data_IF_443032102318
#
_entry.id   IF_443032102318
#
_cell.length_a   1.000
_cell.length_b   1.000
_cell.length_c   1.000
_cell.angle_alpha   90.00
_cell.angle_beta   90.00
_cell.angle_gamma   90.00
#
_symmetry.space_group_name_H-M   'P 1'
#
loop_
_entity.id
_entity.type
_entity.pdbx_description
1 polymer ?
#
# COMPACT_ATOMS: atom_id res chain seq x y z
N UNK A 1 3.11 9.38 -9.89
CA UNK A 1 2.22 9.48 -10.90
C UNK A 1 1.70 10.61 -11.54
N UNK A 2 1.68 10.27 -12.76
CA UNK A 2 1.68 11.61 -13.62
C UNK A 2 0.19 11.97 -13.90
N UNK A 3 -0.02 13.28 -14.72
CA UNK A 3 -1.17 13.25 -15.31
C UNK A 3 -0.99 13.83 -16.51
N UNK A 4 -1.09 13.24 -17.63
CA UNK A 4 -0.63 13.59 -19.28
C UNK A 4 0.82 13.52 -18.72
N UNK A 5 1.80 14.34 -19.09
CA UNK A 5 3.17 14.68 -18.98
C UNK A 5 3.62 15.25 -17.90
N UNK A 6 2.62 15.77 -17.20
CA UNK A 6 2.93 16.39 -16.13
C UNK A 6 2.86 15.90 -14.98
N UNK A 7 4.58 15.45 -13.97
CA UNK A 7 3.97 14.99 -12.28
C UNK A 7 2.63 15.35 -11.38
N UNK A 8 2.06 14.99 -10.58
CA UNK A 8 0.66 14.53 -10.29
C UNK A 8 0.98 14.22 -8.62
N UNK A 9 2.10 13.38 -8.42
CA UNK A 9 2.00 12.94 -7.15
C UNK A 9 3.03 11.54 -6.98
N UNK A 10 3.02 11.62 -5.66
CA UNK A 10 4.16 10.58 -5.20
C UNK A 10 3.83 9.04 -4.56
N UNK A 11 3.56 7.76 -4.77
CA UNK A 11 3.19 7.35 -4.06
C UNK A 11 4.44 6.05 -3.74
N UNK A 12 3.85 4.75 -2.94
CA UNK A 12 4.52 3.54 -2.29
C UNK A 12 3.77 2.58 -3.19
N UNK A 13 4.55 1.19 -3.69
CA UNK A 13 3.89 0.17 -4.61
C UNK A 13 4.97 -1.18 -4.15
N UNK A 14 4.13 -2.48 -3.68
CA UNK A 14 5.06 -3.29 -3.68
C UNK A 14 4.50 -4.71 -4.18
N UNK A 15 5.35 -5.48 -4.84
CA UNK A 15 5.27 -6.75 -5.52
C UNK A 15 4.60 -7.64 -4.84
N UNK A 16 3.51 -8.22 -5.38
CA UNK A 16 2.51 -9.54 -4.47
C UNK A 16 2.86 -10.65 -5.74
N UNK A 17 2.76 -12.20 -5.53
CA UNK A 17 3.11 -12.94 -6.32
C UNK A 17 1.92 -13.82 -6.33
N UNK A 18 1.05 -14.48 -6.99
CA UNK A 18 -0.05 -15.65 -6.75
C UNK A 18 0.20 -16.29 -7.95
N UNK A 19 0.65 -17.78 -8.09
CA UNK A 19 0.68 -18.49 -8.94
C UNK A 19 2.24 -18.13 -9.86
N UNK A 20 1.98 -18.02 -11.12
CA UNK A 20 2.54 -17.39 -12.09
C UNK A 20 2.51 -16.07 -12.58
N UNK A 21 1.58 -15.06 -11.80
CA UNK A 21 1.46 -14.03 -11.90
C UNK A 21 2.06 -13.02 -10.80
N UNK A 22 2.32 -12.01 -11.74
CA UNK A 22 3.04 -11.01 -10.35
C UNK A 22 1.77 -9.60 -10.71
N UNK A 23 1.31 -9.22 -9.61
CA UNK A 23 1.19 -7.83 -9.04
C UNK A 23 1.60 -6.68 -8.60
N UNK A 24 1.52 -5.73 -9.03
CA UNK A 24 1.80 -4.29 -8.10
C UNK A 24 0.43 -3.72 -6.95
N UNK A 25 0.92 -3.53 -6.02
CA UNK A 25 -0.44 -3.56 -4.86
C UNK A 25 0.41 -2.34 -4.36
N UNK A 26 -0.99 -1.30 -4.51
CA UNK A 26 -0.44 0.23 -3.88
C UNK A 26 -1.99 0.56 -3.65
N UNK A 27 -1.82 1.61 -2.50
CA UNK A 27 -3.33 2.34 -2.32
C UNK A 27 -4.31 2.82 -3.56
N UNK A 28 -5.33 2.99 -3.54
CA UNK A 28 -6.40 3.46 -4.79
C UNK A 28 -6.36 4.43 -4.94
N UNK A 29 -6.39 5.30 -3.90
CA UNK A 29 -6.10 6.72 -4.23
C UNK A 29 -5.17 7.35 -5.03
N UNK A 30 -3.75 6.48 -5.13
CA UNK A 30 -2.50 6.96 -5.88
C UNK A 30 -3.00 6.33 -7.42
N UNK A 31 -4.02 5.53 -7.93
CA UNK A 31 -4.24 5.21 -9.29
C UNK A 31 -5.22 6.45 -9.74
N UNK A 32 -6.85 6.48 -8.73
CA UNK A 32 -7.66 7.43 -8.64
C UNK A 32 -7.72 9.21 -8.90
N UNK A 33 -6.89 9.40 -7.80
CA UNK A 33 -5.98 10.86 -7.82
C UNK A 33 -7.24 10.95 -6.99
N UNK A 34 -8.01 10.02 -6.34
CA UNK A 34 -9.15 10.50 -5.42
C UNK A 34 -9.03 10.41 -3.89
N UNK A 35 -9.58 11.35 -3.30
CA UNK A 35 -9.77 10.96 -1.65
C UNK A 35 -10.55 9.67 -1.54
N UNK A 36 -10.06 8.87 -0.23
CA UNK A 36 -10.96 7.58 -0.42
C UNK A 36 -12.13 8.14 0.49
N UNK A 37 -12.87 8.77 1.51
CA UNK A 37 -13.31 8.67 2.12
C UNK A 37 -14.18 9.98 1.69
N UNK A 38 -14.16 11.30 1.21
CA UNK A 38 -14.49 12.24 0.45
C UNK A 38 -14.76 11.85 -0.83
N UNK A 39 -13.84 11.38 -1.60
CA UNK A 39 -14.55 11.01 -3.11
C UNK A 39 -13.68 12.33 -4.18
N UNK A 40 -13.49 13.32 -3.41
CA UNK A 40 -12.65 14.60 -3.84
C UNK A 40 -11.20 14.71 -4.28
N UNK A 41 -11.28 15.10 -5.92
CA UNK A 41 -9.83 14.99 -6.06
C UNK A 41 -9.07 15.52 -5.44
N UNK A 42 -7.44 14.58 -5.24
CA UNK A 42 -6.62 15.32 -4.91
C UNK A 42 -5.90 16.37 -5.04
N UNK A 43 -5.54 15.99 -6.19
CA UNK A 43 -5.16 17.42 -6.99
C UNK A 43 -6.31 19.10 -6.86
N UNK A 44 -6.41 19.20 -5.71
CA UNK A 44 -7.26 20.38 -6.18
C UNK A 44 -7.35 22.01 -6.76
N UNK A 45 -6.06 22.08 -6.85
CA UNK A 45 -5.80 23.34 -8.20
C UNK A 45 -6.07 23.09 -9.67
N UNK A 46 -6.27 21.59 -10.23
CA UNK A 46 -6.47 21.56 -11.52
C UNK A 46 -7.53 20.84 -12.01
N UNK A 47 -7.64 19.56 -10.53
CA UNK A 47 -8.88 18.54 -10.82
C UNK A 47 -8.43 17.52 -11.38
N UNK A 48 -7.01 17.68 -11.58
CA UNK A 48 -6.55 16.46 -12.40
C UNK A 48 -6.92 15.08 -11.87
N UNK A 49 -6.62 13.81 -12.90
CA UNK A 49 -6.80 12.44 -12.42
C UNK A 49 -5.47 11.78 -12.99
N UNK A 50 -4.56 10.77 -12.52
CA UNK A 50 -3.68 9.90 -13.08
C UNK A 50 -4.10 9.42 -14.10
N UNK A 51 -3.25 9.13 -15.15
CA UNK A 51 -3.35 8.47 -15.74
C UNK A 51 -2.28 7.50 -16.70
N UNK A 52 -0.64 7.69 -16.02
CA UNK A 52 0.26 7.30 -15.82
C UNK A 52 0.96 6.75 -14.38
N UNK A 53 2.03 5.94 -14.22
CA UNK A 53 2.20 5.62 -13.32
C UNK A 53 3.99 5.19 -13.96
N UNK A 54 5.03 6.18 -13.29
CA UNK A 54 6.39 5.75 -13.60
C UNK A 54 7.00 4.90 -12.08
N UNK A 55 7.13 3.92 -12.42
CA UNK A 55 7.56 3.09 -11.36
C UNK A 55 9.02 3.14 -11.43
N UNK A 56 10.31 3.80 -10.11
CA UNK A 56 10.99 3.56 -9.81
C UNK A 56 11.95 2.25 -9.71
N UNK A 57 12.60 1.39 -9.60
CA UNK A 57 13.18 -0.30 -9.12
C UNK A 57 14.18 0.06 -9.45
N UNK A 58 14.70 -0.97 -8.63
CA UNK A 58 16.46 -1.25 -8.87
C UNK A 58 16.22 -2.48 -10.32
N UNK A 59 17.27 -2.06 -10.89
CA UNK A 59 17.38 -3.31 -11.75
C UNK A 59 18.95 -4.31 -11.39
N UNK A 60 18.67 -5.25 -12.31
CA UNK A 60 20.07 -6.19 -11.79
C UNK A 60 21.17 -5.87 -11.75
N UNK A 61 21.43 -4.51 -12.16
CA UNK A 61 23.00 -3.98 -11.77
C UNK A 61 23.06 -3.26 -10.45
N UNK A 62 21.88 -2.96 -9.67
CA UNK A 62 21.91 -1.71 -8.67
C UNK A 62 21.30 -0.42 -9.08
N UNK A 63 20.92 -0.14 -10.21
CA UNK A 63 20.86 1.64 -10.56
C UNK A 63 19.37 1.29 -10.99
N UNK A 64 18.50 2.54 -10.64
CA UNK A 64 17.06 2.96 -10.73
C UNK A 64 17.12 2.70 -11.69
N UNK A 65 15.77 1.82 -12.10
CA UNK A 65 15.44 2.74 -13.88
C UNK A 65 13.56 2.52 -13.69
N UNK A 66 13.51 2.66 -14.94
CA UNK A 66 12.14 3.41 -14.21
C UNK A 66 10.82 2.53 -15.53
N UNK A 67 9.81 2.11 -14.70
CA UNK A 67 8.78 1.28 -15.57
C UNK A 67 7.14 2.12 -15.95
N UNK A 68 6.78 2.34 -16.96
CA UNK A 68 5.64 2.99 -17.56
C UNK A 68 4.91 2.20 -17.25
N UNK A 69 3.24 2.38 -16.58
CA UNK A 69 2.39 1.80 -16.84
C UNK A 69 0.73 2.79 -16.71
N UNK A 70 0.58 2.67 -18.30
CA UNK A 70 -1.11 3.47 -18.93
C UNK A 70 -1.95 2.54 -17.49
N UNK A 71 -2.71 3.67 -16.84
CA UNK A 71 -3.71 3.39 -16.07
C UNK A 71 -4.90 2.78 -16.37
N UNK A 72 -5.04 3.32 -17.76
CA UNK A 72 -6.48 3.30 -18.68
C UNK A 72 -5.79 2.98 -20.01
N UNK A 73 -6.72 1.15 -20.42
CA UNK A 73 -6.65 0.74 -21.70
C UNK A 73 -8.19 0.75 -22.23
N UNK A 74 -8.47 1.36 -23.59
CA UNK A 74 -9.52 1.62 -24.33
C UNK A 74 -10.60 2.25 -23.05
N UNK A 75 -9.86 3.30 -22.35
CA UNK A 75 -10.85 3.73 -21.51
C UNK A 75 -10.92 3.44 -19.87
N UNK A 76 -10.64 2.46 -19.58
CA UNK A 76 -11.33 0.96 -18.73
C UNK A 76 -10.15 1.18 -17.82
N UNK A 77 -10.18 1.03 -16.74
CA UNK A 77 -9.19 1.07 -15.68
C UNK A 77 -8.40 -0.42 -15.47
N UNK A 78 -7.00 -0.02 -15.49
CA UNK A 78 -5.81 -1.47 -15.57
C UNK A 78 -6.00 -2.14 -14.17
N UNK A 79 -6.14 -1.68 -13.24
CA UNK A 79 -6.15 -2.32 -11.61
C UNK A 79 -7.77 -2.51 -11.21
N UNK A 80 -7.51 -3.94 -10.26
CA UNK A 80 -8.40 -4.73 -9.85
C UNK A 80 -8.54 -3.64 -8.34
N UNK A 81 -10.21 -3.58 -8.22
CA UNK A 81 -10.37 -3.09 -6.67
C UNK A 81 -11.28 -3.96 -5.48
N UNK A 82 -11.69 -4.04 -4.20
CA UNK A 82 -12.04 -5.09 -3.71
C UNK A 82 -13.88 -4.68 -4.09
N UNK A 83 -14.27 -6.01 -4.17
CA UNK A 83 -15.95 -5.91 -4.36
C UNK A 83 -16.75 -5.16 -3.72
N UNK A 84 -16.73 -4.82 -1.88
CA UNK A 84 -17.55 -3.87 -1.45
C UNK A 84 -17.45 -2.38 -2.02
N UNK A 85 -16.94 -1.95 -3.40
CA UNK A 85 -16.50 -0.46 -4.28
C UNK A 85 -15.97 0.55 -3.03
N UNK A 86 -14.62 1.10 -3.37
CA UNK A 86 -14.31 2.57 -3.10
C UNK A 86 -14.18 2.92 -1.75
N UNK A 87 -14.57 1.64 -0.58
CA UNK A 87 -14.12 1.64 1.02
C UNK A 87 -12.79 1.19 0.74
N UNK A 88 -12.33 0.37 0.36
CA UNK A 88 -11.23 -0.16 0.56
C UNK A 88 -9.92 0.55 0.10
N UNK A 89 -9.02 0.90 0.45
CA UNK A 89 -7.96 1.92 -0.29
C UNK A 89 -6.71 1.21 -0.73
N UNK A 90 -7.14 0.12 -1.44
CA UNK A 90 -6.40 -0.88 -1.98
C UNK A 90 -6.30 -1.36 -3.38
N UNK A 91 -5.82 -1.28 -4.16
CA UNK A 91 -5.90 -1.67 -5.66
C UNK A 91 -4.22 -2.54 -6.24
N UNK A 92 -4.50 -3.22 -7.27
CA UNK A 92 -3.76 -4.43 -7.58
C UNK A 92 -3.71 -4.37 -9.27
N UNK A 93 -2.29 -4.00 -9.73
CA UNK A 93 -2.15 -4.24 -11.30
C UNK A 93 -1.64 -5.31 -11.54
N UNK A 94 -2.09 -6.02 -12.62
CA UNK A 94 -1.36 -6.89 -12.78
C UNK A 94 -0.43 -6.71 -13.85
N UNK A 95 1.45 -6.92 -13.57
CA UNK A 95 2.37 -6.65 -14.49
C UNK A 95 3.29 -8.12 -15.60
N UNK A 96 3.56 -7.76 -16.13
CA UNK A 96 4.42 -8.90 -16.91
C UNK A 96 5.75 -9.13 -16.09
N UNK A 97 5.15 -10.66 -15.85
CA UNK A 97 6.58 -11.24 -15.16
C UNK A 97 7.96 -10.87 -15.22
N UNK A 98 8.35 -10.65 -16.44
CA UNK A 98 10.15 -10.43 -16.37
C UNK A 98 10.18 -8.63 -16.35
N UNK A 99 9.62 -7.74 -16.42
CA UNK A 99 9.56 -6.50 -15.59
C UNK A 99 10.36 -6.47 -14.42
N UNK A 100 10.05 -7.48 -13.55
CA UNK A 100 10.33 -7.09 -12.29
C UNK A 100 10.95 -8.80 -11.40
N UNK A 101 11.54 -9.12 -12.45
CA UNK A 101 11.79 -10.51 -12.00
C UNK A 101 12.91 -10.75 -11.05
N UNK A 102 13.67 -9.87 -11.06
CA UNK A 102 14.97 -9.33 -9.96
C UNK A 102 14.21 -9.34 -8.49
N UNK A 103 12.93 -9.05 -8.34
CA UNK A 103 12.55 -8.58 -7.47
C UNK A 103 11.52 -9.22 -6.34
N UNK A 104 11.65 -9.48 -5.29
CA UNK A 104 11.10 -10.28 -4.48
C UNK A 104 9.84 -9.88 -3.97
N UNK A 105 8.44 -10.38 -4.31
CA UNK A 105 7.76 -10.21 -3.88
C UNK A 105 7.09 -10.79 -2.23
N UNK A 106 6.38 -9.41 -1.53
CA UNK A 106 6.58 -9.36 0.17
C UNK A 106 5.49 -10.89 0.34
N UNK A 107 5.22 -11.43 -0.07
CA UNK A 107 4.71 -12.51 0.29
C UNK A 107 5.42 -13.68 0.39
N UNK A 108 6.33 -13.64 -0.40
CA UNK A 108 7.10 -14.69 -0.82
C UNK A 108 8.39 -14.74 0.37
N UNK A 109 8.13 -13.17 0.89
CA UNK A 109 8.80 -13.69 2.67
C UNK A 109 8.28 -14.34 3.28
N UNK A 110 9.05 -16.22 3.99
CA UNK A 110 8.42 -16.35 5.19
C UNK A 110 7.00 -15.94 6.02
N UNK A 111 6.36 -15.64 5.54
CA UNK A 111 5.34 -15.69 6.35
C UNK A 111 4.61 -16.85 7.23
N UNK A 112 5.20 -16.38 8.86
CA UNK A 112 4.83 -17.17 9.94
C UNK A 112 3.58 -17.27 10.53
N UNK A 113 2.84 -17.90 11.32
CA UNK A 113 1.88 -18.17 12.06
C UNK A 113 1.60 -16.90 13.21
N UNK A 114 2.42 -15.53 12.61
CA UNK A 114 2.72 -14.49 13.93
C UNK A 114 1.24 -13.55 14.35
N UNK A 115 0.85 -14.04 15.37
CA UNK A 115 -0.27 -12.93 16.30
C UNK A 115 0.46 -11.70 16.29
N UNK A 116 -0.56 -10.29 15.54
CA UNK A 116 -0.29 -9.02 16.30
C UNK A 116 -1.29 -8.92 17.53
N UNK A 117 -0.43 -8.32 18.49
CA UNK A 117 -1.40 -7.48 19.07
C UNK A 117 -1.44 -6.30 19.12
N UNK A 118 -1.80 -5.34 20.09
CA UNK A 118 -1.91 -3.81 20.45
C UNK A 118 -0.54 -3.49 21.14
N UNK A 119 0.03 -2.42 20.94
CA UNK A 119 1.42 -1.86 21.16
C UNK A 119 2.70 -3.04 20.34
N UNK A 120 2.42 -3.32 19.50
CA UNK A 120 3.40 -4.91 18.99
C UNK A 120 4.28 -3.44 17.85
N UNK A 121 5.23 -3.44 17.88
CA UNK A 121 6.51 -2.41 17.28
C UNK A 121 5.69 -3.28 15.37
N UNK A 122 5.61 -1.96 14.52
CA UNK A 122 5.29 -2.34 13.15
C UNK A 122 6.13 -1.16 12.47
N UNK A 123 7.09 -1.53 10.50
CA UNK A 123 7.11 -0.66 9.86
C UNK A 123 6.59 -0.25 8.89
N UNK A 124 6.49 0.74 8.55
CA UNK A 124 5.39 1.32 6.93
C UNK A 124 6.90 1.04 6.79
N UNK A 125 7.09 0.46 4.84
CA UNK A 125 8.39 0.91 4.26
C UNK A 125 8.13 1.29 3.13
N UNK A 126 8.58 2.50 2.84
CA UNK A 126 8.14 3.44 1.56
C UNK A 126 9.00 4.14 1.02
N UNK A 127 8.49 5.00 0.27
CA UNK A 127 9.44 6.31 -0.63
C UNK A 127 8.91 7.64 -0.39
N UNK A 128 9.21 8.28 0.85
CA UNK A 128 8.59 9.67 1.31
C UNK A 128 9.00 10.44 0.22
N UNK A 129 8.23 11.39 -0.21
CA UNK A 129 7.52 12.50 -1.65
C UNK A 129 9.11 13.19 -1.98
N UNK A 130 10.12 13.51 -0.80
CA UNK A 130 11.29 14.56 -1.14
C UNK A 130 12.71 13.35 -1.32
N UNK A 131 12.44 12.16 -1.06
CA UNK A 131 13.56 11.42 -1.72
C UNK A 131 13.75 10.74 -2.92
N UNK A 132 15.10 10.66 -3.26
CA UNK A 132 14.95 10.08 -4.69
C UNK A 132 16.09 8.96 -4.32
N UNK A 133 15.65 8.10 -2.83
CA UNK A 133 16.67 7.37 -2.24
C UNK A 133 16.52 6.31 -2.93
N UNK A 134 17.42 5.26 -3.64
CA UNK A 134 17.34 3.82 -4.40
C UNK A 134 17.10 3.42 -3.31
N UNK A 135 16.50 2.92 -2.03
CA UNK A 135 16.25 2.19 -1.11
C UNK A 135 14.82 2.35 -0.39
N UNK A 136 13.83 1.86 0.20
CA UNK A 136 12.54 2.63 0.58
C UNK A 136 13.06 2.37 2.41
N UNK A 137 12.72 3.78 3.01
CA UNK A 137 12.64 4.24 4.39
C UNK A 137 11.60 3.45 4.91
N UNK A 138 12.28 3.17 6.12
CA UNK A 138 11.87 1.94 7.10
C UNK A 138 10.72 3.23 8.22
N UNK A 139 9.70 3.58 8.66
CA UNK A 139 9.14 3.95 9.34
C UNK A 139 8.90 3.20 10.56
N UNK A 140 8.87 3.25 11.61
CA UNK A 140 8.38 2.38 13.18
C UNK A 140 7.08 2.67 13.19
N UNK A 141 6.48 2.32 13.70
CA UNK A 141 5.23 2.44 14.50
C UNK A 141 4.84 1.73 15.54
N UNK A 142 3.59 1.75 16.21
CA UNK A 142 3.02 0.27 16.88
C UNK A 142 1.51 0.30 16.54
N UNK A 143 1.45 -0.62 16.70
CA UNK A 143 -0.36 -0.95 16.65
C UNK A 143 -0.94 -0.58 18.15
N UNK A 144 -2.11 0.68 17.56
CA UNK A 144 -2.30 1.57 18.36
C UNK A 144 -3.95 1.52 18.65
N UNK A 145 -4.45 0.37 18.35
CA UNK A 145 -6.06 0.33 18.73
C UNK A 145 -6.09 -1.84 18.67
N UNK A 146 -7.00 -1.98 19.23
CA UNK A 146 -7.47 -3.40 19.58
C UNK A 146 -8.01 -4.15 18.18
N UNK A 147 -7.30 -4.96 17.30
CA UNK A 147 -7.17 -5.41 16.28
C UNK A 147 -7.89 -5.88 15.65
N UNK A 148 -8.92 -7.16 17.08
CA UNK A 148 -10.27 -7.66 16.98
C UNK A 148 -11.37 -6.74 16.72
N UNK A 149 -11.65 -6.04 17.36
CA UNK A 149 -12.55 -4.67 17.75
C UNK A 149 -12.71 -3.68 16.37
N UNK A 150 -11.00 -3.29 16.02
CA UNK A 150 -11.35 -2.02 14.88
C UNK A 150 -11.66 -3.21 13.81
N UNK A 151 -11.19 -4.33 13.56
CA UNK A 151 -11.50 -5.39 12.35
C UNK A 151 -13.05 -5.25 12.19
N UNK A 152 -14.05 -5.50 13.11
CA UNK A 152 -15.77 -5.69 13.44
C UNK A 152 -16.03 -4.42 13.34
N UNK A 153 -15.48 -3.15 13.56
CA UNK A 153 -15.88 -1.85 13.07
C UNK A 153 -15.61 -1.19 12.08
N UNK A 154 -14.18 -0.53 11.76
CA UNK A 154 -13.92 -0.43 10.49
C UNK A 154 -13.37 -0.90 9.27
N UNK A 155 -13.33 -1.95 9.71
CA UNK A 155 -12.50 -3.63 8.75
C UNK A 155 -10.76 -3.12 8.21
N UNK A 156 -10.70 -1.97 8.65
CA UNK A 156 -8.79 -2.04 8.95
C UNK A 156 -8.45 -1.93 10.53
N UNK A 157 -7.03 -1.56 10.49
CA UNK A 157 -6.17 -1.06 11.60
C UNK A 157 -5.08 -0.05 11.62
N UNK A 158 -4.99 0.23 12.93
CA UNK A 158 -4.80 1.55 12.94
C UNK A 158 -3.18 1.42 14.22
N UNK A 159 -2.57 2.47 13.38
CA UNK A 159 -0.93 2.11 13.94
C UNK A 159 -0.17 3.63 14.75
N UNK A 160 0.29 3.55 15.09
CA UNK A 160 0.81 5.17 15.78
C UNK A 160 2.48 5.47 15.18
N UNK A 161 2.81 6.37 13.65
CA UNK A 161 3.53 6.27 12.98
C UNK A 161 3.53 8.16 12.63
N UNK A 162 4.61 8.27 12.92
CA UNK A 162 5.04 9.69 12.43
C UNK A 162 5.62 9.26 10.65
N UNK A 163 4.28 8.83 9.71
CA UNK A 163 4.71 8.58 8.40
C UNK A 163 4.53 9.89 7.51
N UNK A 164 5.16 9.83 6.09
CA UNK A 164 5.57 11.38 5.10
C UNK A 164 4.51 10.70 4.37
N UNK A 165 4.28 12.39 3.18
CA UNK A 165 3.56 12.18 2.32
C UNK A 165 4.93 11.29 1.44
N UNK A 166 4.10 10.77 -0.19
CA UNK A 166 4.62 9.59 -0.20
C UNK A 166 4.54 7.77 -0.01
N UNK A 167 4.33 7.95 1.20
CA UNK A 167 4.05 6.54 1.45
C UNK A 167 3.12 5.79 1.50
N UNK A 168 2.20 6.51 1.02
CA UNK A 168 0.64 6.06 0.69
C UNK A 168 0.97 4.81 -0.18
N UNK A 169 0.65 3.48 0.18
CA UNK A 169 0.38 2.08 -0.55
C UNK A 169 1.81 1.14 -0.23
N UNK A 170 2.46 1.80 1.16
CA UNK A 170 3.50 1.29 1.42
C UNK A 170 2.82 0.05 2.18
N UNK A 171 3.64 -1.35 2.19
CA UNK A 171 3.55 -2.56 3.27
C UNK A 171 3.80 -1.91 4.40
N UNK A 172 2.79 -2.54 5.66
CA UNK A 172 3.29 -2.09 7.29
C UNK A 172 3.82 -3.41 7.17
N UNK A 173 5.07 -3.98 7.74
CA UNK A 173 5.23 -5.12 8.15
C UNK A 173 5.52 -5.31 9.81
N UNK A 174 5.50 -6.52 10.53
CA UNK A 174 6.04 -6.79 11.60
C UNK A 174 7.22 -7.12 11.70
N UNK A 175 8.65 -6.99 12.27
CA UNK A 175 9.84 -7.65 12.56
C UNK A 175 10.14 -7.63 13.26
N UNK A 176 10.91 -8.56 13.80
CA UNK A 176 11.26 -8.84 15.29
C UNK A 176 12.13 -10.49 15.42
N UNK A 177 12.59 -10.79 16.65
CA UNK A 177 13.00 -11.98 17.20
C UNK A 177 11.93 -12.88 18.04
N UNK A 178 10.73 -11.65 18.48
CA UNK A 178 10.10 -12.48 19.74
C UNK A 178 8.68 -12.18 19.01
N UNK A 179 7.90 -13.39 19.18
CA UNK A 179 6.61 -13.16 18.65
C UNK A 179 5.40 -14.41 19.29
N UNK A 180 4.52 -14.00 19.22
CA UNK A 180 3.34 -14.86 19.65
C UNK A 180 2.40 -15.49 18.57
N UNK A 181 2.53 -16.87 18.53
CA UNK A 181 1.43 -17.45 17.97
C UNK A 181 0.27 -17.90 18.86
N UNK A 182 -0.20 -18.48 18.05
CA UNK A 182 -1.77 -19.15 19.02
C UNK A 182 -1.94 -19.54 20.06
N UNK A 183 -0.06 -20.58 19.77
CA UNK A 183 -0.18 -21.79 20.84
C UNK A 183 0.81 -21.22 21.65
N UNK A 184 1.73 -20.44 21.46
CA UNK A 184 2.87 -20.19 21.99
C UNK A 184 3.59 -18.46 21.66
N UNK A 185 4.45 -18.44 22.98
CA UNK A 185 5.37 -17.29 22.56
C UNK A 185 6.53 -17.99 22.27
N UNK A 186 7.13 -17.93 21.29
CA UNK A 186 8.65 -18.04 20.68
C UNK A 186 9.71 -16.85 20.37
N UNK A 187 10.79 -17.67 20.64
CA UNK A 187 12.08 -16.54 20.25
C UNK A 187 12.87 -17.28 19.51
N UNK A 188 13.17 -16.38 18.26
CA UNK A 188 13.99 -16.69 17.23
C UNK A 188 15.61 -16.19 17.48
N UNK A 189 16.51 -16.35 16.60
CA UNK A 189 18.07 -15.71 16.53
C UNK A 189 18.00 -15.13 15.27
N UNK A 190 16.79 -15.67 14.32
CA UNK A 190 17.13 -14.32 12.96
C UNK A 190 15.54 -13.67 13.32
N UNK A 191 15.88 -12.25 12.72
CA UNK A 191 14.32 -12.04 12.76
C UNK A 191 13.13 -12.42 11.86
N UNK A 192 11.73 -12.80 12.10
CA UNK A 192 10.66 -12.99 11.30
C UNK A 192 10.35 -11.73 10.70
N UNK A 193 9.43 -11.91 9.79
CA UNK A 193 8.52 -10.50 9.02
C UNK A 193 7.06 -11.05 9.02
N UNK A 194 6.30 -10.29 9.48
CA UNK A 194 5.06 -10.86 8.69
C UNK A 194 4.46 -9.28 7.78
N UNK A 195 3.83 -9.84 6.94
CA UNK A 195 3.02 -8.93 6.81
C UNK A 195 1.32 -8.24 7.39
N UNK A 196 1.36 -7.03 7.98
CA UNK A 196 -0.05 -6.47 8.35
C UNK A 196 -1.10 -6.35 7.64
N UNK A 197 -0.44 -5.20 6.45
CA UNK A 197 -1.50 -4.70 5.65
C UNK A 197 -0.74 -3.49 4.21
N UNK A 198 -1.65 -2.79 4.36
CA UNK A 198 -1.26 -1.60 3.20
C UNK A 198 -1.34 -0.36 3.96
N UNK A 199 -0.62 0.65 4.15
CA UNK A 199 -0.47 2.09 5.00
C UNK A 199 -0.96 2.52 3.66
N UNK A 200 -2.48 2.98 3.91
CA UNK A 200 -3.45 4.22 3.11
C UNK A 200 -3.30 5.09 3.59
N UNK A 201 -2.78 5.83 4.66
CA UNK A 201 -2.95 7.38 4.78
C UNK A 201 -3.17 7.62 6.58
N UNK A 202 -2.94 8.99 6.86
CA UNK A 202 -3.30 9.59 8.43
C UNK A 202 -4.87 9.45 8.61
N UNK A 203 -5.31 9.07 9.70
CA UNK A 203 -6.90 9.82 9.90
C UNK A 203 -6.70 11.10 10.30
N UNK A 204 -7.26 12.18 9.78
CA UNK A 204 -7.81 13.30 10.59
C UNK A 204 -8.86 13.31 10.95
N UNK A 205 -8.85 14.01 11.97
CA UNK A 205 -10.24 14.92 12.52
C UNK A 205 -11.02 15.77 11.77
N UNK A 206 -12.52 15.47 11.82
CA UNK A 206 -13.17 16.55 10.76
C UNK A 206 -12.53 17.70 10.84
N UNK A 207 -12.09 18.54 11.43
CA UNK A 207 -11.09 19.65 11.32
C UNK A 207 -9.93 19.19 11.14
N UNK A 208 -9.11 18.96 9.62
CA UNK A 208 -8.22 18.83 8.89
C UNK A 208 -7.08 19.98 9.35
N UNK A 209 -7.97 21.00 9.73
CA UNK A 209 -6.96 22.60 10.15
C UNK A 209 -6.39 22.33 11.46
N UNK A 210 -6.63 21.46 12.44
CA UNK A 210 -6.68 21.70 13.67
C UNK A 210 -5.68 20.28 14.18
N UNK A 211 -5.79 19.25 13.87
CA UNK A 211 -4.63 18.06 14.56
C UNK A 211 -4.22 17.54 13.66
N UNK A 212 -2.96 17.33 13.18
CA UNK A 212 -2.12 16.05 12.76
C UNK A 212 -1.62 15.32 13.78
N UNK A 213 -2.79 14.26 13.43
CA UNK A 213 -2.56 13.01 14.32
C UNK A 213 -1.81 12.02 14.16
N UNK A 214 -1.15 11.39 14.43
CA UNK A 214 0.20 10.23 13.88
C UNK A 214 -0.78 8.69 13.26
N UNK A 215 -2.02 8.75 13.87
CA UNK A 215 -2.83 7.66 13.75
C UNK A 215 -2.61 7.20 12.38
N UNK A 216 -2.23 6.54 12.04
CA UNK A 216 -2.21 5.67 10.54
C UNK A 216 -3.31 4.66 9.94
N UNK A 217 -4.43 4.51 9.12
CA UNK A 217 -4.56 3.65 8.65
C UNK A 217 -3.87 2.76 7.69
N UNK A 218 -4.17 1.47 8.24
CA UNK A 218 -3.79 0.08 7.20
C UNK A 218 -4.59 -0.81 6.82
N UNK A 219 -4.51 -1.22 5.84
CA UNK A 219 -5.85 -2.39 5.89
C UNK A 219 -5.41 -3.51 5.70
N UNK A 220 -5.65 -4.54 6.25
CA UNK A 220 -4.97 -5.82 6.06
C UNK A 220 -4.71 -6.42 5.07
N UNK A 221 -4.10 -7.63 5.15
CA UNK A 221 -3.36 -7.83 3.84
C UNK A 221 -4.23 -8.79 3.28
N UNK A 222 -5.18 -9.41 3.82
CA UNK A 222 -6.46 -10.52 3.38
C UNK A 222 -7.19 -9.80 2.47
N UNK A 223 -7.18 -7.96 2.11
CA UNK A 223 -8.14 -7.64 1.09
C UNK A 223 -7.17 -8.32 -0.25
N UNK A 224 -5.83 -7.93 0.06
CA UNK A 224 -4.66 -8.06 -1.43
C UNK A 224 -5.42 -9.68 -1.57
N UNK A 225 -5.46 -10.46 -1.41
CA UNK A 225 -5.88 -11.64 -1.25
C UNK A 225 -7.25 -11.46 -1.84
N UNK A 226 -8.11 -10.95 -1.61
CA UNK A 226 -9.84 -10.87 -2.24
C UNK A 226 -9.43 -10.14 -3.30
N UNK A 227 -8.94 -9.03 -3.72
CA UNK A 227 -8.81 -8.28 -4.50
C UNK A 227 -8.39 -9.33 -5.72
N UNK A 228 -7.32 -9.45 -5.93
CA UNK A 228 -6.62 -10.56 -6.58
C UNK A 228 -7.57 -11.44 -7.13
N UNK A 229 -8.07 -12.01 -6.16
CA UNK A 229 -8.74 -13.37 -6.41
C UNK A 229 -10.02 -12.71 -7.35
N UNK A 230 -10.92 -12.14 -6.58
CA UNK A 230 -12.21 -11.45 -7.58
C UNK A 230 -11.67 -10.76 -8.94
N UNK A 231 -10.44 -10.22 -9.43
CA UNK A 231 -10.31 -9.54 -10.27
C UNK A 231 -11.35 -8.47 -10.70
N UNK A 232 -12.10 -7.82 -10.09
CA UNK A 232 -13.06 -6.85 -10.26
C UNK A 232 -12.14 -5.97 -10.58
N UNK A 233 -12.51 -5.29 -11.68
CA UNK A 233 -12.08 -3.91 -12.26
C UNK A 233 -13.00 -2.73 -11.73
N UNK A 234 -12.26 -1.84 -11.39
CA UNK A 234 -12.97 -0.55 -10.65
C UNK A 234 -13.88 -0.10 -12.05
N UNK A 235 -14.91 0.83 -11.77
CA UNK A 235 -15.81 1.01 -13.10
C UNK A 235 -15.48 2.40 -12.89
N UNK A 236 -14.92 3.05 -12.38
CA UNK A 236 -14.15 5.06 -12.81
C UNK A 236 -13.75 4.69 -14.24
N UNK A 237 -14.65 5.08 -14.76
CA UNK A 237 -14.49 5.67 -16.34
C UNK A 237 -13.89 6.85 -16.00
N UNK A 238 -12.55 7.34 -16.82
CA UNK A 238 -12.41 8.55 -17.33
C UNK A 238 -13.04 9.04 -19.03
N UNK A 239 -13.91 10.35 -18.89
CA UNK A 239 -14.59 10.39 -20.07
C UNK A 239 -13.05 11.28 -21.06
N UNK A 240 -13.31 11.07 -21.76
CA UNK A 240 -12.29 11.65 -22.72
C UNK A 240 -11.94 13.55 -22.66
#
# INVERSE_FOLDING_TARGET
>A
MFFNQEPGGQGTCFLWRRQQRTFLVTALHNLTGQDIDSGATLDKERGLRPNHLIIGHTNFSGIIDETDIELYYDGMPVWFTHQSNNKIDIAAIEVKNYIFSHLQSINEIAQRDIILDIGADVFTIGYPFFTRTIAPIWKRGTIAAEIATQKHTEGFDIIDTATLPGMSGSPVVFRGINYRTRDSQIMTTQPVTKLMGVYSGRLFSEDKSKTDTQLARVWPERFINQIIHAERKDQTTVMP
#
